data_IF_404540935776
#
_entry.id   IF_404540935776
#
_cell.length_a   1.000
_cell.length_b   1.000
_cell.length_c   1.000
_cell.angle_alpha   90.00
_cell.angle_beta   90.00
_cell.angle_gamma   90.00
#
_symmetry.space_group_name_H-M   'P 1'
#
loop_
_entity.id
_entity.type
_entity.pdbx_description
1 polymer ?
#
# COMPACT_ATOMS: atom_id res chain seq x y z
N UNK A 1 -12.31 -7.22 -16.89
CA UNK A 1 -10.79 -6.68 -17.17
C UNK A 1 -9.98 -7.72 -17.36
N UNK A 2 -8.62 -7.35 -18.49
CA UNK A 2 -7.38 -8.23 -18.36
C UNK A 2 -6.51 -7.58 -17.01
N UNK A 3 -5.79 -8.75 -16.64
CA UNK A 3 -5.28 -9.26 -15.18
C UNK A 3 -4.27 -9.85 -15.81
N UNK A 4 -3.06 -9.33 -14.69
CA UNK A 4 -1.92 -10.09 -14.81
C UNK A 4 -1.24 -10.24 -13.57
N UNK A 5 -0.28 -11.19 -13.58
CA UNK A 5 0.28 -11.84 -12.41
C UNK A 5 1.51 -11.09 -11.90
N UNK A 6 1.66 -10.95 -10.39
CA UNK A 6 3.14 -10.34 -10.29
C UNK A 6 3.09 -10.95 -9.13
N UNK A 7 4.69 -11.57 -8.93
CA UNK A 7 4.95 -12.05 -7.38
C UNK A 7 5.07 -11.01 -6.21
N UNK A 8 4.97 -10.92 -5.54
CA UNK A 8 5.51 -10.43 -4.27
C UNK A 8 6.86 -10.51 -3.43
N UNK A 9 7.75 -9.22 -3.63
CA UNK A 9 7.02 -7.87 -2.90
C UNK A 9 6.78 -7.03 -4.26
N UNK A 10 7.00 -7.43 -5.58
CA UNK A 10 6.92 -6.24 -6.88
C UNK A 10 5.79 -5.91 -7.42
N UNK A 11 4.72 -6.85 -6.70
CA UNK A 11 2.79 -6.40 -6.80
C UNK A 11 3.02 -5.04 -5.84
N UNK A 12 3.45 -5.18 -5.24
CA UNK A 12 3.01 -4.24 -3.79
C UNK A 12 3.73 -3.01 -4.41
N UNK A 13 5.17 -3.20 -4.99
CA UNK A 13 6.03 -1.92 -5.41
C UNK A 13 5.10 -1.50 -6.60
N UNK A 14 4.71 -1.82 -7.00
CA UNK A 14 3.71 -1.61 -8.63
C UNK A 14 2.68 -0.54 -8.14
N UNK A 15 1.93 -1.09 -7.08
CA UNK A 15 0.23 -0.56 -5.97
C UNK A 15 0.91 0.98 -5.07
N UNK A 16 2.51 0.62 -4.62
CA UNK A 16 2.49 1.68 -4.20
C UNK A 16 3.47 2.67 -5.87
N UNK A 17 3.93 2.86 -6.43
CA UNK A 17 3.99 3.52 -7.58
C UNK A 17 5.40 3.59 -7.33
N UNK A 18 6.40 2.51 -6.32
CA UNK A 18 7.48 2.74 -6.37
C UNK A 18 8.14 2.32 -7.52
N UNK A 19 7.47 0.79 -8.08
CA UNK A 19 7.60 0.04 -9.27
C UNK A 19 6.92 0.69 -10.91
N UNK A 20 7.44 1.16 -11.68
CA UNK A 20 6.75 1.28 -12.61
C UNK A 20 7.07 0.90 -14.20
N UNK A 21 8.25 0.03 -13.88
CA UNK A 21 8.04 -0.74 -15.30
C UNK A 21 8.34 -2.33 -14.05
N UNK A 22 7.75 -2.99 -15.05
CA UNK A 22 7.61 -4.74 -14.59
C UNK A 22 8.50 -5.37 -16.03
N UNK A 23 9.52 -6.06 -15.84
CA UNK A 23 9.98 -7.07 -16.59
C UNK A 23 9.37 -8.29 -17.14
N UNK A 24 9.09 -8.65 -18.35
CA UNK A 24 8.29 -9.92 -18.76
C UNK A 24 9.42 -10.52 -19.16
N UNK A 25 8.84 -11.69 -19.63
CA UNK A 25 9.68 -12.42 -20.64
C UNK A 25 8.53 -12.56 -21.76
N UNK A 26 8.08 -11.99 -22.37
CA UNK A 26 6.95 -11.71 -23.47
C UNK A 26 6.59 -10.59 -24.01
N UNK A 27 6.50 -10.38 -25.34
CA UNK A 27 6.04 -8.88 -25.75
C UNK A 27 3.91 -8.65 -25.56
N UNK A 28 3.40 -7.94 -25.55
CA UNK A 28 2.20 -7.53 -26.09
C UNK A 28 1.42 -6.45 -26.89
N UNK A 29 0.97 -6.55 -27.31
CA UNK A 29 -0.07 -5.26 -28.45
C UNK A 29 -1.13 -4.43 -27.65
N UNK A 30 -1.51 -5.14 -26.18
CA UNK A 30 -2.15 -4.63 -25.03
C UNK A 30 -1.52 -3.33 -24.55
N UNK A 31 -2.94 -2.44 -24.47
CA UNK A 31 -2.38 -0.68 -24.09
C UNK A 31 -3.62 -0.27 -23.24
N UNK A 32 -3.85 0.14 -22.40
CA UNK A 32 -4.48 0.60 -21.33
C UNK A 32 -5.06 -0.10 -20.09
N UNK A 33 -5.88 0.07 -19.42
CA UNK A 33 -6.24 -0.23 -18.14
C UNK A 33 -5.99 -1.76 -18.41
N UNK A 34 -4.86 -2.62 -16.78
CA UNK A 34 -4.98 -3.59 -16.55
C UNK A 34 -4.91 -3.72 -15.09
N UNK A 35 -5.23 -4.75 -14.83
CA UNK A 35 -5.87 -5.26 -13.45
C UNK A 35 -4.41 -5.87 -12.91
N UNK A 36 -3.90 -5.24 -11.72
CA UNK A 36 -2.10 -6.29 -11.12
C UNK A 36 -2.86 -7.02 -10.36
N UNK A 37 -2.71 -8.28 -10.22
CA UNK A 37 -2.85 -9.45 -8.86
C UNK A 37 -1.45 -9.99 -8.24
N UNK A 38 -1.35 -10.06 -6.90
CA UNK A 38 -0.47 -10.89 -6.45
C UNK A 38 -0.54 -11.77 -6.80
N UNK A 39 0.91 -12.81 -6.97
CA UNK A 39 1.10 -13.72 -7.03
C UNK A 39 0.93 -14.64 -5.76
N UNK A 40 0.29 -16.15 -5.67
CA UNK A 40 0.41 -17.03 -4.33
C UNK A 40 1.64 -17.19 -3.75
N UNK A 41 2.43 -17.21 -4.58
CA UNK A 41 3.93 -17.73 -4.29
C UNK A 41 4.83 -16.31 -4.47
N UNK A 42 5.93 -15.83 -3.45
CA UNK A 42 6.29 -14.68 -3.72
C UNK A 42 7.77 -15.17 -4.65
N UNK A 43 8.60 -13.93 -4.62
CA UNK A 43 9.59 -13.96 -5.97
C UNK A 43 10.56 -14.46 -4.92
N UNK A 44 10.80 -14.34 -3.83
CA UNK A 44 11.99 -14.53 -2.68
C UNK A 44 11.34 -15.71 -1.30
N UNK A 45 12.35 -16.44 -0.50
CA UNK A 45 12.30 -17.42 -0.07
C UNK A 45 11.29 -16.76 1.29
N UNK A 46 10.51 -17.33 2.56
CA UNK A 46 9.93 -16.74 3.12
C UNK A 46 10.34 -16.21 4.49
N UNK A 47 11.95 -16.64 4.38
CA UNK A 47 12.97 -15.50 5.70
C UNK A 47 13.30 -14.43 4.81
N UNK A 48 13.50 -14.36 3.88
CA UNK A 48 13.70 -12.86 2.82
C UNK A 48 12.27 -12.08 3.12
N UNK A 49 11.23 -12.73 2.49
CA UNK A 49 10.06 -12.12 2.47
C UNK A 49 9.52 -12.00 3.75
N UNK A 50 9.85 -12.36 5.08
CA UNK A 50 9.57 -11.40 6.47
C UNK A 50 10.48 -10.35 6.97
N UNK A 51 11.86 -10.35 6.65
CA UNK A 51 12.63 -8.79 6.45
C UNK A 51 12.24 -7.86 5.23
N UNK A 52 11.84 -8.26 4.65
CA UNK A 52 10.59 -7.49 3.63
C UNK A 52 9.50 -6.71 4.32
N UNK A 53 8.71 -7.51 4.84
CA UNK A 53 7.43 -7.31 5.47
C UNK A 53 8.03 -6.46 6.86
N UNK A 54 8.88 -6.67 6.89
CA UNK A 54 9.49 -6.08 8.35
C UNK A 54 10.00 -4.51 8.20
N UNK A 55 10.67 -4.51 6.94
CA UNK A 55 11.58 -3.16 6.47
C UNK A 55 10.41 -2.86 5.87
N UNK A 56 9.26 -2.90 5.39
CA UNK A 56 7.87 -2.30 4.75
C UNK A 56 7.16 -1.85 6.04
N UNK A 57 6.78 -2.89 6.83
CA UNK A 57 6.00 -2.34 8.63
C UNK A 57 4.47 -2.68 7.46
N UNK A 58 4.64 -3.77 6.90
CA UNK A 58 3.13 -4.27 6.50
C UNK A 58 3.34 -5.64 5.83
N UNK A 59 2.02 -6.46 6.04
CA UNK A 59 2.22 -7.87 5.57
C UNK A 59 1.57 -7.64 4.14
N UNK A 60 2.52 -8.53 2.98
CA UNK A 60 2.03 -8.74 1.69
C UNK A 60 0.63 -8.96 0.87
N UNK A 61 -0.25 -9.01 1.20
CA UNK A 61 -1.34 -10.15 0.16
C UNK A 61 -1.04 -10.57 -0.62
N UNK A 62 -0.83 -12.21 -0.81
CA UNK A 62 -0.83 -13.14 -1.72
C UNK A 62 -2.21 -13.36 -2.64
N UNK A 63 -2.39 -13.58 -3.69
CA UNK A 63 -3.55 -14.34 -4.82
C UNK A 63 -4.77 -13.26 -4.59
N UNK A 64 -4.39 -12.30 -4.35
CA UNK A 64 -5.11 -11.11 -4.58
C UNK A 64 -4.98 -9.41 -5.81
N UNK A 65 -6.25 -9.43 -5.81
CA UNK A 65 -6.26 -8.24 -7.19
C UNK A 65 -5.71 -7.31 -5.82
N UNK A 66 -4.72 -6.14 -6.13
CA UNK A 66 -4.39 -4.85 -5.50
C UNK A 66 -4.60 -3.46 -6.23
N UNK A 67 -4.32 -3.46 -7.54
CA UNK A 67 -4.46 -2.50 -8.59
C UNK A 67 -5.08 -2.35 -10.10
N UNK A 68 -5.18 -1.20 -10.46
CA UNK A 68 -5.79 -0.67 -11.78
C UNK A 68 -4.38 -0.32 -12.28
N UNK A 69 -3.16 -0.14 -13.16
CA UNK A 69 -2.56 -0.18 -13.75
C UNK A 69 -3.03 0.15 -15.19
N UNK A 70 -2.50 1.52 -15.72
CA UNK A 70 -2.48 1.77 -17.02
C UNK A 70 -1.38 1.50 -17.89
N UNK A 71 -1.39 0.37 -18.65
CA UNK A 71 -0.30 -0.34 -19.38
C UNK A 71 -0.06 0.99 -20.63
N UNK A 72 1.05 1.78 -20.82
CA UNK A 72 1.37 2.33 -21.48
C UNK A 72 2.24 2.09 -22.33
N UNK A 73 3.69 1.37 -22.69
CA UNK A 73 4.10 1.04 -23.77
C UNK A 73 4.62 -0.58 -22.98
N UNK A 74 5.06 -1.24 -24.10
CA UNK A 74 5.58 -2.39 -24.20
C UNK A 74 6.38 -2.31 -25.02
N UNK A 75 7.46 -2.68 -24.67
CA UNK A 75 8.98 -2.94 -25.46
C UNK A 75 9.86 -3.24 -25.72
N UNK A 76 11.23 -3.96 -26.11
CA UNK A 76 12.16 -4.46 -25.65
C UNK A 76 12.81 -3.73 -24.33
N UNK A 77 13.40 -4.03 -23.07
CA UNK A 77 14.19 -3.50 -22.09
C UNK A 77 15.86 -2.96 -22.54
N UNK A 78 15.64 -1.55 -21.77
CA UNK A 78 16.94 -0.69 -22.24
C UNK A 78 17.55 -0.30 -21.08
N UNK A 79 19.11 0.08 -21.29
CA UNK A 79 19.71 0.75 -20.55
C UNK A 79 18.82 1.89 -19.96
N UNK A 80 18.82 2.18 -18.60
CA UNK A 80 18.12 3.12 -17.17
C UNK A 80 16.33 2.62 -17.77
N UNK A 81 16.35 1.25 -17.97
CA UNK A 81 14.35 1.24 -17.38
C UNK A 81 15.34 0.65 -15.55
N UNK A 82 16.01 0.23 -15.45
CA UNK A 82 16.66 -0.60 -14.10
C UNK A 82 16.03 -0.19 -12.97
N UNK A 83 16.22 1.17 -12.56
CA UNK A 83 15.80 2.25 -11.25
C UNK A 83 14.19 1.92 -11.48
N UNK A 84 13.83 2.18 -12.14
CA UNK A 84 12.09 2.17 -12.51
C UNK A 84 11.39 1.01 -12.42
N UNK A 85 12.20 -0.24 -12.81
CA UNK A 85 12.07 -1.50 -13.07
C UNK A 85 12.57 -2.23 -11.42
N UNK A 86 13.23 -1.44 -10.50
CA UNK A 86 13.72 -2.00 -8.80
C UNK A 86 14.62 -3.42 -9.24
N UNK A 87 15.63 -3.29 -10.35
CA UNK A 87 16.56 -4.10 -10.53
C UNK A 87 17.96 -3.56 -10.78
N UNK A 88 18.95 -4.33 -10.67
CA UNK A 88 20.39 -3.87 -10.46
C UNK A 88 20.83 -4.06 -11.56
N UNK A 89 20.53 -4.77 -12.85
CA UNK A 89 20.92 -4.96 -14.19
C UNK A 89 19.66 -5.21 -14.93
N UNK A 90 19.85 -4.70 -16.18
CA UNK A 90 19.02 -4.99 -17.32
C UNK A 90 19.10 -6.52 -17.74
N UNK A 91 17.70 -6.49 -18.15
CA UNK A 91 17.47 -8.39 -18.62
C UNK A 91 17.80 -8.06 -20.70
N UNK A 92 18.11 -8.44 -20.73
CA UNK A 92 18.10 -8.09 -22.55
C UNK A 92 17.32 -8.66 -22.97
N UNK A 93 17.12 -9.51 -22.54
CA UNK A 93 15.62 -10.79 -23.21
C UNK A 93 14.48 -10.05 -22.95
N UNK A 94 14.00 -9.74 -21.67
CA UNK A 94 13.21 -9.48 -21.06
C UNK A 94 12.38 -7.63 -22.30
N UNK A 95 11.11 -7.47 -21.73
CA UNK A 95 10.14 -6.52 -22.18
C UNK A 95 10.03 -5.63 -21.27
N UNK A 96 10.05 -4.32 -21.36
CA UNK A 96 9.68 -3.21 -20.24
C UNK A 96 8.00 -3.18 -20.31
N UNK A 97 7.26 -3.35 -19.54
CA UNK A 97 6.24 -3.38 -19.61
C UNK A 97 5.74 -1.82 -18.71
N UNK A 98 5.46 -0.63 -19.38
CA UNK A 98 5.69 0.34 -18.37
C UNK A 98 4.17 0.89 -18.34
N UNK A 99 4.30 1.35 -16.88
CA UNK A 99 3.38 1.61 -15.85
C UNK A 99 2.77 3.00 -15.84
N UNK A 100 1.52 3.80 -15.62
CA UNK A 100 1.24 4.79 -15.15
C UNK A 100 -0.27 4.66 -14.61
N UNK A 101 -0.22 5.98 -14.13
CA UNK A 101 -1.89 6.18 -13.62
C UNK A 101 -2.32 4.69 -12.37
N UNK A 102 -1.87 4.67 -11.35
CA UNK A 102 -1.66 3.53 -10.68
C UNK A 102 -3.43 3.43 -9.64
N UNK A 103 -4.21 2.86 -9.67
CA UNK A 103 -5.46 2.89 -8.67
C UNK A 103 -5.57 1.75 -8.15
N UNK A 104 -5.58 1.88 -6.46
CA UNK A 104 -5.91 0.90 -5.79
C UNK A 104 -6.85 0.56 -5.87
N UNK A 105 -7.10 -1.32 -5.41
CA UNK A 105 -8.98 -1.62 -6.24
C UNK A 105 -9.03 -2.31 -3.94
N UNK A 106 -10.46 -2.15 -3.67
CA UNK A 106 -10.30 -3.17 -2.82
C UNK A 106 -10.23 -4.70 -2.77
N UNK A 107 -9.01 -5.17 -2.20
CA UNK A 107 -8.68 -5.94 -1.88
C UNK A 107 -9.35 -7.60 -2.27
N UNK A 108 -9.68 -8.29 -3.22
CA UNK A 108 -10.52 -9.72 -3.26
C UNK A 108 -9.57 -10.68 -4.05
N UNK A 109 -9.89 -12.06 -3.46
CA UNK A 109 -9.12 -13.12 -3.95
C UNK A 109 -9.59 -13.41 -5.46
N UNK A 110 -7.82 -13.72 -6.28
CA UNK A 110 -7.76 -13.62 -7.37
C UNK A 110 -6.37 -14.65 -7.94
N UNK A 111 -7.07 -15.77 -8.85
CA UNK A 111 -7.06 -16.91 -9.13
C UNK A 111 -6.22 -16.57 -10.54
N UNK A 112 -4.83 -16.21 -10.36
CA UNK A 112 -3.75 -16.06 -11.48
C UNK A 112 -3.29 -17.20 -12.49
N UNK A 113 -2.82 -16.36 -13.39
CA UNK A 113 -2.54 -17.18 -14.42
C UNK A 113 -0.99 -16.50 -14.83
N UNK A 114 -0.35 -17.29 -15.78
CA UNK A 114 0.99 -17.08 -16.43
C UNK A 114 1.02 -15.70 -17.45
N UNK A 115 0.11 -15.66 -17.76
CA UNK A 115 0.01 -14.68 -19.05
C UNK A 115 -1.43 -13.86 -18.86
N UNK A 116 -1.96 -12.86 -19.75
CA UNK A 116 -3.33 -12.18 -19.82
C UNK A 116 -4.56 -13.25 -18.64
N UNK A 117 -5.19 -13.00 -18.41
CA UNK A 117 -6.56 -13.80 -18.08
C UNK A 117 -7.76 -12.74 -17.38
N UNK A 118 -8.87 -13.30 -17.64
CA UNK A 118 -9.85 -12.00 -17.53
C UNK A 118 -10.65 -12.22 -15.99
N UNK A 119 -10.80 -10.54 -15.64
CA UNK A 119 -11.55 -10.76 -14.38
C UNK A 119 -13.05 -10.03 -14.20
N UNK A 120 -13.84 -10.54 -13.69
CA UNK A 120 -15.12 -9.87 -13.71
C UNK A 120 -15.44 -8.65 -13.03
N UNK A 121 -15.64 -7.22 -14.29
CA UNK A 121 -15.54 -5.94 -13.86
C UNK A 121 -16.12 -5.50 -12.53
N UNK A 122 -17.11 -6.87 -12.20
CA UNK A 122 -18.22 -6.68 -11.02
C UNK A 122 -17.32 -6.92 -9.98
N UNK A 123 -16.48 -7.24 -9.87
CA UNK A 123 -15.81 -7.33 -8.08
C UNK A 123 -15.03 -6.47 -8.18
N UNK A 124 -14.82 -5.09 -9.34
CA UNK A 124 -14.19 -3.98 -8.94
C UNK A 124 -14.94 -2.80 -8.41
N UNK A 125 -13.97 -2.84 -7.01
CA UNK A 125 -14.41 -1.53 -6.56
C UNK A 125 -12.78 -0.63 -6.21
N UNK A 126 -12.66 0.21 -7.05
CA UNK A 126 -11.66 1.10 -6.49
C UNK A 126 -11.68 2.12 -6.03
N UNK A 127 -10.44 1.90 -4.98
CA UNK A 127 -9.79 3.33 -4.30
C UNK A 127 -10.50 4.59 -4.55
N UNK A 128 -11.19 5.81 -4.22
CA UNK A 128 -10.83 7.00 -4.71
C UNK A 128 -9.59 8.03 -3.99
N UNK A 129 -8.87 7.06 -3.49
CA UNK A 129 -7.21 7.12 -2.91
C UNK A 129 -6.69 6.71 -3.58
N UNK A 130 -5.23 7.02 -3.93
CA UNK A 130 -3.78 6.50 -4.28
C UNK A 130 -3.07 5.78 -2.70
N UNK A 131 -2.64 4.92 -3.38
CA UNK A 131 -1.40 4.97 -2.23
C UNK A 131 -0.73 5.81 -1.62
N UNK A 132 -0.30 5.77 -0.19
CA UNK A 132 0.50 7.17 0.35
C UNK A 132 -0.04 8.43 -0.26
N UNK A 133 -0.95 8.87 -0.46
CA UNK A 133 -2.24 9.87 -0.77
C UNK A 133 -2.41 10.89 0.27
N UNK A 134 -1.55 11.83 0.78
CA UNK A 134 -2.05 12.89 2.17
C UNK A 134 -3.69 13.23 2.49
N UNK A 135 -4.11 12.42 3.41
CA UNK A 135 -5.41 12.66 4.04
C UNK A 135 -5.43 13.44 4.97
N UNK A 136 -6.72 13.88 5.46
CA UNK A 136 -7.73 14.66 6.41
C UNK A 136 -8.51 13.61 6.66
N UNK A 137 -8.76 14.04 8.37
CA UNK A 137 -10.00 13.21 8.86
C UNK A 137 -11.03 14.02 8.44
N UNK A 138 -11.90 13.85 8.42
CA UNK A 138 -13.61 14.69 8.26
C UNK A 138 -13.83 14.55 9.79
N UNK A 139 -14.88 15.81 9.91
CA UNK A 139 -15.25 16.39 11.14
C UNK A 139 -16.28 15.30 11.47
N UNK A 140 -16.64 14.98 12.94
CA UNK A 140 -17.36 14.03 13.57
C UNK A 140 -16.55 12.33 13.32
N UNK A 141 -15.70 12.73 12.78
CA UNK A 141 -14.89 10.86 12.71
C UNK A 141 -14.54 10.45 14.03
N UNK A 142 -15.31 9.34 14.69
CA UNK A 142 -14.32 8.81 16.07
C UNK A 142 -14.08 7.56 15.70
N UNK A 143 -12.61 7.31 15.90
CA UNK A 143 -11.89 5.90 15.77
C UNK A 143 -12.95 5.09 17.37
N UNK A 144 -13.33 3.82 17.05
CA UNK A 144 -14.06 3.22 18.33
C UNK A 144 -12.87 2.56 18.97
N UNK A 145 -11.53 2.50 18.33
CA UNK A 145 -9.95 2.00 18.87
C UNK A 145 -9.64 2.78 19.84
N UNK A 146 -9.44 3.82 19.94
CA UNK A 146 -8.96 5.44 20.23
C UNK A 146 -9.63 5.75 21.13
N UNK A 147 -11.59 5.73 20.75
CA UNK A 147 -12.36 6.30 21.82
C UNK A 147 -12.10 7.99 21.90
N UNK A 148 -11.09 8.51 20.66
CA UNK A 148 -11.58 9.84 20.63
C UNK A 148 -12.18 10.69 19.49
N UNK A 149 -12.20 11.65 18.95
CA UNK A 149 -12.84 12.57 17.96
C UNK A 149 -11.31 12.75 17.32
N UNK A 150 -11.28 11.80 15.94
CA UNK A 150 -10.01 12.01 15.14
C UNK A 150 -10.28 13.24 14.21
N UNK A 151 -11.65 13.99 14.52
CA UNK A 151 -11.83 15.30 13.75
C UNK A 151 -10.48 16.69 13.31
N UNK A 152 -9.96 16.51 11.83
CA UNK A 152 -9.17 17.36 11.66
C UNK A 152 -7.27 16.30 11.90
N UNK A 153 -7.76 15.24 12.33
CA UNK A 153 -6.11 14.65 11.90
C UNK A 153 -5.62 14.14 10.66
N UNK A 154 -4.50 14.05 10.32
CA UNK A 154 -3.83 14.00 9.04
C UNK A 154 -3.13 12.57 8.90
N UNK A 155 -3.17 12.14 7.55
CA UNK A 155 -2.14 11.13 7.66
C UNK A 155 -1.40 10.87 6.32
N UNK A 156 -1.17 9.74 5.62
CA UNK A 156 -1.11 9.29 4.38
C UNK A 156 -2.17 7.69 4.56
N UNK A 157 -2.89 7.53 3.19
CA UNK A 157 -3.28 6.23 2.82
C UNK A 157 -2.39 5.27 2.87
N UNK A 158 -2.88 3.90 3.46
CA UNK A 158 -2.05 2.47 3.55
C UNK A 158 -3.14 1.86 2.62
N UNK A 159 -2.94 0.90 2.91
CA UNK A 159 -3.70 -0.40 2.93
C UNK A 159 -4.91 -0.38 2.68
N UNK A 160 -5.82 -1.56 1.72
CA UNK A 160 -7.04 -1.24 2.05
C UNK A 160 -7.12 -2.41 2.15
N UNK A 161 -8.39 -2.75 3.13
CA UNK A 161 -8.62 -3.87 3.50
C UNK A 161 -10.51 -4.22 3.69
N UNK A 162 -11.07 -5.46 3.58
CA UNK A 162 -12.47 -5.87 3.50
C UNK A 162 -12.75 -6.17 4.97
N UNK A 163 -13.60 -5.25 5.83
CA UNK A 163 -13.85 -5.75 7.06
C UNK A 163 -15.34 -5.78 7.01
N UNK A 164 -15.91 -6.53 7.18
CA UNK A 164 -17.68 -6.90 7.57
C UNK A 164 -18.18 -6.75 6.41
N UNK A 165 -17.48 -7.13 4.97
CA UNK A 165 -18.47 -6.76 3.72
C UNK A 165 -17.88 -5.02 3.32
N UNK A 166 -17.32 -4.13 4.13
CA UNK A 166 -17.33 -2.84 3.99
C UNK A 166 -16.04 -2.65 3.76
N UNK A 167 -15.39 -1.99 2.86
CA UNK A 167 -13.75 -0.80 2.34
C UNK A 167 -13.92 -0.46 3.19
N UNK A 168 -12.32 -0.59 4.02
CA UNK A 168 -12.00 -0.01 5.19
C UNK A 168 -10.22 0.41 4.39
N UNK A 169 -9.67 1.67 4.59
CA UNK A 169 -8.74 2.36 3.98
C UNK A 169 -7.34 2.82 5.99
N UNK A 170 -6.53 1.99 5.92
CA UNK A 170 -5.83 2.19 6.78
C UNK A 170 -4.79 3.48 6.63
N UNK A 171 -5.01 4.60 7.61
CA UNK A 171 -4.21 5.78 7.67
C UNK A 171 -3.21 5.83 8.66
N UNK A 172 -2.54 5.81 8.15
CA UNK A 172 -1.04 5.90 8.76
C UNK A 172 -0.94 7.44 9.23
N UNK A 173 -0.49 8.43 10.54
CA UNK A 173 -0.97 9.38 11.40
C UNK A 173 0.39 9.96 10.29
N UNK A 174 -0.04 11.21 10.16
CA UNK A 174 1.64 12.39 10.13
C UNK A 174 2.29 12.77 11.37
N UNK A 175 3.17 13.64 11.23
CA UNK A 175 4.28 13.51 12.65
C UNK A 175 3.21 14.17 13.65
N UNK A 176 2.68 15.46 13.18
CA UNK A 176 1.96 16.27 14.27
C UNK A 176 0.44 15.53 14.54
N UNK A 177 0.02 14.47 14.34
CA UNK A 177 -1.20 13.86 14.77
C UNK A 177 -0.57 12.82 15.47
N UNK A 178 0.27 12.48 15.14
CA UNK A 178 1.41 11.57 16.36
C UNK A 178 1.78 11.92 17.60
N UNK A 179 2.10 13.58 17.46
CA UNK A 179 2.01 14.30 18.59
C UNK A 179 0.98 14.38 19.63
N UNK A 180 -0.39 14.33 18.83
CA UNK A 180 -1.55 14.76 19.98
C UNK A 180 -1.95 13.47 20.10
N UNK A 181 -1.67 12.70 20.25
CA UNK A 181 -1.95 11.19 21.18
C UNK A 181 -1.92 11.39 22.46
N UNK A 182 -3.15 11.14 23.37
CA UNK A 182 -2.59 11.02 24.80
C UNK A 182 -2.28 10.23 25.36
N UNK A 183 -1.60 10.20 26.23
CA UNK A 183 -0.73 9.25 26.93
C UNK A 183 -1.57 8.04 27.29
N UNK A 184 -2.64 8.32 27.67
CA UNK A 184 -3.33 6.92 28.45
C UNK A 184 -4.07 6.30 27.20
N UNK A 185 -3.89 6.77 25.54
CA UNK A 185 -4.50 6.16 24.70
C UNK A 185 -3.30 4.76 24.01
N UNK A 186 -1.95 6.28 24.09
CA UNK A 186 -0.87 4.94 23.91
C UNK A 186 -0.68 3.79 24.99
N UNK A 187 -0.62 3.95 26.31
CA UNK A 187 -1.06 2.78 27.28
C UNK A 187 -2.09 1.59 27.16
N UNK A 188 -2.97 2.42 26.88
CA UNK A 188 -3.95 1.15 26.08
C UNK A 188 -3.96 0.07 25.21
N UNK A 189 -3.23 1.30 23.92
CA UNK A 189 -3.21 0.57 22.78
C UNK A 189 -1.64 -0.55 22.97
N UNK A 190 -1.10 -0.20 23.64
CA UNK A 190 -0.17 -0.98 23.73
C UNK A 190 -0.60 -2.16 24.95
N UNK A 191 -1.26 -1.97 25.61
CA UNK A 191 -1.66 -3.35 26.35
C UNK A 191 -2.44 -4.15 25.58
N UNK A 192 -3.49 -3.63 24.83
CA UNK A 192 -4.50 -4.34 24.12
C UNK A 192 -3.54 -4.74 22.64
N UNK A 193 -2.86 -4.41 21.87
CA UNK A 193 -1.91 -5.08 20.63
C UNK A 193 -2.81 -4.31 19.94
N UNK A 194 -3.17 -3.41 20.05
CA UNK A 194 -3.51 -2.04 19.00
C UNK A 194 -2.73 -0.76 18.35
N UNK A 195 -2.51 -1.06 17.21
CA UNK A 195 -1.33 -0.11 16.46
C UNK A 195 -2.25 1.51 16.58
N UNK A 196 -0.85 2.13 17.10
CA UNK A 196 -1.24 3.82 17.90
C UNK A 196 -0.74 4.19 16.54
N UNK A 197 -0.21 3.90 15.42
CA UNK A 197 0.41 4.83 14.41
C UNK A 197 -0.75 5.38 13.56
N UNK A 198 -1.62 4.29 13.32
CA UNK A 198 -3.16 4.75 12.26
C UNK A 198 -4.31 4.25 12.78
N UNK A 199 -5.42 4.59 11.83
CA UNK A 199 -6.50 4.03 12.25
C UNK A 199 -7.16 3.24 10.66
N UNK A 200 -7.99 2.28 11.20
CA UNK A 200 -8.96 1.43 9.82
C UNK A 200 -10.28 2.72 9.84
N UNK A 201 -10.13 3.76 8.66
CA UNK A 201 -11.08 4.43 7.96
C UNK A 201 -12.16 3.67 7.33
N UNK A 202 -13.40 4.53 7.19
CA UNK A 202 -14.07 4.49 5.78
C UNK A 202 -13.62 5.33 4.63
N UNK A 203 -13.93 5.09 3.49
CA UNK A 203 -13.77 6.17 2.39
C UNK A 203 -14.09 7.35 2.43
N UNK A 204 -15.64 7.28 2.95
CA UNK A 204 -16.36 8.49 3.62
C UNK A 204 -16.19 9.50 4.28
N UNK A 205 -14.90 9.11 5.27
CA UNK A 205 -14.59 9.82 6.53
C UNK A 205 -13.58 10.75 6.54
N UNK A 206 -12.46 10.19 5.35
CA UNK A 206 -11.25 11.22 4.90
C UNK A 206 -11.67 11.79 3.70
N UNK A 207 -10.73 12.76 3.21
CA UNK A 207 -10.81 13.72 2.33
C UNK A 207 -9.24 13.94 1.70
N UNK A 208 -8.95 13.85 0.58
CA UNK A 208 -7.70 14.91 0.20
C UNK A 208 -6.99 15.61 1.38
N UNK A 209 -5.89 15.74 1.00
CA UNK A 209 -5.11 16.59 2.05
C UNK A 209 -4.11 17.43 1.12
N UNK A 210 -3.21 18.22 1.59
CA UNK A 210 -1.73 18.35 1.74
C UNK A 210 -0.81 17.70 2.58
N UNK A 211 0.23 16.76 2.37
CA UNK A 211 1.17 16.78 3.32
C UNK A 211 1.62 17.98 4.23
N UNK A 212 1.44 17.69 5.20
CA UNK A 212 2.35 18.68 6.56
C UNK A 212 3.99 18.16 6.73
N UNK A 213 4.52 16.76 6.34
CA UNK A 213 5.55 16.45 6.61
C UNK A 213 6.19 15.54 5.63
N UNK A 214 7.32 14.84 5.91
CA UNK A 214 7.73 13.64 5.29
C UNK A 214 7.68 12.30 5.89
N UNK A 215 8.03 10.94 5.30
CA UNK A 215 8.47 10.12 5.92
C UNK A 215 9.39 9.94 7.28
N UNK A 216 9.98 10.80 6.80
CA UNK A 216 11.48 10.76 7.72
C UNK A 216 11.12 11.55 9.05
N UNK A 217 10.28 12.73 9.31
CA UNK A 217 9.28 13.32 10.18
C UNK A 217 8.45 12.58 10.98
N UNK A 218 8.06 11.57 10.20
CA UNK A 218 6.90 10.44 10.82
C UNK A 218 7.84 9.39 11.63
N UNK A 219 8.96 8.83 10.88
CA UNK A 219 9.38 8.09 11.89
C UNK A 219 10.30 8.64 12.89
N UNK A 220 10.80 9.72 12.99
CA UNK A 220 11.44 10.67 14.18
C UNK A 220 10.75 11.39 15.21
N UNK A 221 8.98 10.97 14.57
CA UNK A 221 8.22 11.32 15.93
C UNK A 221 7.58 10.05 16.37
N UNK A 222 7.58 9.06 16.02
CA UNK A 222 7.55 7.71 17.02
C UNK A 222 9.02 7.42 17.66
N UNK A 223 10.03 7.13 17.13
CA UNK A 223 10.95 7.00 17.62
C UNK A 223 11.23 8.18 19.12
N UNK A 224 11.21 9.72 19.06
CA UNK A 224 10.38 10.11 19.80
C UNK A 224 9.51 9.76 21.11
N UNK A 225 8.84 9.38 20.47
CA UNK A 225 7.16 9.06 21.47
C UNK A 225 7.70 8.09 22.08
N UNK A 226 8.34 7.24 21.92
CA UNK A 226 8.83 5.65 21.81
C UNK A 226 9.68 6.16 23.03
N UNK A 227 11.09 6.88 22.85
CA UNK A 227 12.37 7.02 24.19
C UNK A 227 11.50 8.16 25.32
N UNK A 228 10.77 8.83 25.00
CA UNK A 228 9.89 9.69 25.87
C UNK A 228 9.29 8.67 26.92
N UNK A 229 8.67 7.47 26.46
CA UNK A 229 7.86 6.75 27.19
C UNK A 229 8.18 5.50 27.35
N UNK A 230 9.92 5.23 27.99
CA UNK A 230 10.03 3.67 27.72
C UNK A 230 8.65 2.49 28.33
N UNK A 231 8.54 3.64 29.72
CA UNK A 231 7.50 2.63 30.76
C UNK A 231 6.37 2.09 29.83
N UNK A 232 5.91 2.65 28.80
CA UNK A 232 4.77 2.06 27.93
C UNK A 232 5.64 0.95 27.03
N UNK A 233 6.60 0.90 26.34
CA UNK A 233 7.29 0.68 25.53
C UNK A 233 7.92 -0.47 25.65
N UNK A 234 8.47 -0.54 27.21
CA UNK A 234 9.59 -1.54 27.38
C UNK A 234 9.01 -3.23 27.36
N UNK A 235 8.95 -4.31 26.72
CA UNK A 235 8.94 -5.55 26.85
C UNK A 235 9.89 -6.16 27.66
#
# INVERSE_FOLDING_TARGET
MKAITIPQPYAFEILSGRKTIEAMEWDSLHRGDILICSARKPAFSNEEMEEIEDEYGTLFLYGHALCIARLLEVRPMRDGDEERALMDEIDPDAYSWIFEDIRPVVPFPAKGKREFFEVDDSLLTVSPFKFNEPVAVKEGTAAQEFGVDLSGWRGRTAEIYKEEGEPRIRVTWDSLSLKMIPLSILERCEKEGIDWTGALLRFSQIESSQARDTVEDVQEAIEEIMENNPSIFEI
#
